data_IF_137875918142
#
_entry.id   IF_137875918142
#
_cell.length_a   1.000
_cell.length_b   1.000
_cell.length_c   1.000
_cell.angle_alpha   90.00
_cell.angle_beta   90.00
_cell.angle_gamma   90.00
#
_symmetry.space_group_name_H-M   'P 1'
#
loop_
_entity.id
_entity.type
_entity.pdbx_description
1 polymer ?
#
# COMPACT_ATOMS: atom_id res chain seq x y z
N UNK A 1 62.43 -22.67 -12.10
CA UNK A 1 62.42 -20.89 -12.88
C UNK A 1 60.92 -21.11 -12.50
N UNK A 2 60.72 -19.67 -12.34
CA UNK A 2 59.55 -18.70 -10.72
C UNK A 2 58.10 -18.83 -11.59
N UNK A 3 57.30 -19.39 -10.78
CA UNK A 3 55.90 -18.97 -11.18
C UNK A 3 55.93 -17.22 -9.92
N UNK A 4 56.04 -16.38 -11.09
CA UNK A 4 55.32 -15.51 -10.52
C UNK A 4 54.39 -15.47 -9.97
N UNK A 5 54.09 -14.49 -8.53
CA UNK A 5 52.47 -14.12 -7.79
C UNK A 5 52.63 -12.91 -8.52
N UNK A 6 51.35 -12.84 -9.81
CA UNK A 6 50.73 -11.13 -9.74
C UNK A 6 50.09 -10.64 -8.09
N UNK A 7 50.05 -10.12 -7.26
CA UNK A 7 49.59 -9.70 -6.65
C UNK A 7 48.51 -8.25 -7.22
N UNK A 8 48.02 -8.41 -7.74
CA UNK A 8 47.25 -7.29 -8.02
C UNK A 8 46.11 -6.17 -7.31
N UNK A 9 47.19 -5.41 -6.11
CA UNK A 9 46.21 -4.70 -5.64
C UNK A 9 45.90 -3.56 -6.29
N UNK A 10 44.31 -3.83 -6.31
CA UNK A 10 43.26 -2.92 -6.82
C UNK A 10 42.50 -2.49 -5.57
N UNK A 11 42.64 -1.41 -5.41
CA UNK A 11 42.03 -0.18 -4.79
C UNK A 11 40.96 0.02 -5.88
N UNK A 12 39.93 0.18 -5.69
CA UNK A 12 38.88 -0.16 -6.75
C UNK A 12 38.15 0.96 -6.15
N UNK A 13 37.81 2.33 -6.99
CA UNK A 13 36.91 3.05 -6.61
C UNK A 13 35.38 2.65 -5.75
N UNK A 14 35.38 3.94 -4.80
CA UNK A 14 34.42 3.96 -3.88
C UNK A 14 32.91 4.10 -4.08
N UNK A 15 32.28 2.77 -4.89
CA UNK A 15 30.89 3.25 -4.68
C UNK A 15 30.46 4.01 -3.97
N UNK A 16 29.52 5.38 -4.31
CA UNK A 16 28.61 6.27 -3.90
C UNK A 16 27.53 5.36 -3.63
N UNK A 17 26.90 4.79 -2.71
CA UNK A 17 25.27 3.99 -2.95
C UNK A 17 24.23 5.18 -2.76
N UNK A 18 22.87 5.01 -3.19
CA UNK A 18 21.94 5.68 -3.52
C UNK A 18 21.57 6.63 -2.51
N UNK A 19 20.97 7.57 -3.09
CA UNK A 19 20.12 9.14 -1.99
C UNK A 19 19.73 8.95 -0.49
N UNK A 20 19.05 7.89 -0.06
CA UNK A 20 18.92 7.79 1.20
C UNK A 20 20.69 7.42 2.18
N UNK A 21 21.69 7.23 1.50
CA UNK A 21 22.97 7.40 2.37
C UNK A 21 23.53 8.45 2.11
N UNK A 22 23.46 9.01 1.66
CA UNK A 22 24.03 10.36 1.00
C UNK A 22 23.74 11.74 1.47
N UNK A 23 21.94 11.36 1.60
CA UNK A 23 21.27 12.51 2.62
C UNK A 23 21.65 12.52 3.93
N UNK A 24 21.32 11.01 4.64
CA UNK A 24 22.16 10.74 6.06
C UNK A 24 23.68 11.26 6.45
N UNK A 25 24.36 10.83 5.79
CA UNK A 25 25.52 11.24 5.65
C UNK A 25 26.53 13.02 5.22
N UNK A 26 25.37 13.48 4.81
CA UNK A 26 25.73 15.42 4.29
C UNK A 26 25.23 15.78 5.56
N UNK A 27 23.55 15.18 6.76
CA UNK A 27 23.43 15.81 7.63
C UNK A 27 24.35 15.38 8.42
N UNK A 28 25.29 14.71 8.91
CA UNK A 28 26.57 14.79 9.78
C UNK A 28 27.72 15.82 9.54
N UNK A 29 28.23 15.84 8.60
CA UNK A 29 28.68 17.07 7.80
C UNK A 29 28.21 18.81 8.25
N UNK A 30 27.30 18.84 8.19
CA UNK A 30 26.47 20.21 8.20
C UNK A 30 25.70 20.68 9.67
N UNK A 31 25.70 19.33 10.58
CA UNK A 31 24.82 19.68 11.70
C UNK A 31 26.13 19.53 12.85
N UNK A 32 27.59 19.43 12.62
CA UNK A 32 28.08 19.09 13.66
C UNK A 32 28.53 20.23 14.15
N UNK A 33 27.77 21.62 14.11
CA UNK A 33 28.00 23.05 14.74
C UNK A 33 27.23 23.40 15.17
N UNK A 34 25.71 22.63 15.51
CA UNK A 34 24.91 23.56 15.81
C UNK A 34 24.15 22.81 17.05
N UNK A 35 24.66 23.27 18.17
CA UNK A 35 24.28 22.77 19.43
C UNK A 35 22.52 23.04 19.87
N UNK A 36 21.58 22.38 20.71
CA UNK A 36 20.63 22.16 20.76
C UNK A 36 20.26 24.09 21.08
N UNK A 37 18.70 24.14 20.63
CA UNK A 37 18.37 24.89 21.63
C UNK A 37 16.23 24.43 20.99
N UNK A 38 15.99 24.26 21.64
CA UNK A 38 14.27 23.87 22.02
C UNK A 38 13.80 25.44 21.97
N UNK A 39 13.42 25.68 20.83
CA UNK A 39 12.04 26.21 20.43
C UNK A 39 11.10 26.45 19.51
N UNK A 40 9.87 26.27 19.68
CA UNK A 40 8.47 26.35 18.62
C UNK A 40 8.66 27.65 17.85
N UNK A 41 9.09 27.45 16.88
CA UNK A 41 8.87 28.69 16.17
C UNK A 41 9.11 27.78 14.29
N UNK A 42 8.04 27.76 14.33
CA UNK A 42 8.08 26.63 12.54
C UNK A 42 8.41 27.87 11.35
N UNK A 43 8.81 29.22 11.67
CA UNK A 43 9.18 30.16 10.90
C UNK A 43 10.34 30.62 10.73
N UNK A 44 11.25 30.25 11.41
CA UNK A 44 12.55 30.73 11.88
C UNK A 44 13.68 29.99 11.02
N UNK A 45 13.97 28.69 11.45
CA UNK A 45 15.13 27.92 10.43
C UNK A 45 15.10 27.92 9.25
N UNK A 46 14.28 28.06 8.50
CA UNK A 46 14.53 28.14 6.87
C UNK A 46 14.91 29.33 6.83
N UNK A 47 15.03 30.77 7.00
CA UNK A 47 15.53 31.56 6.55
C UNK A 47 17.01 31.54 6.79
N UNK A 48 17.43 30.46 8.12
CA UNK A 48 18.95 30.86 8.61
C UNK A 48 19.41 29.90 7.64
N UNK A 49 18.61 28.74 7.35
CA UNK A 49 19.18 27.57 6.04
C UNK A 49 19.76 28.26 5.23
N UNK A 50 18.40 28.64 4.21
CA UNK A 50 18.52 29.43 2.78
C UNK A 50 19.88 30.88 2.67
N UNK A 51 19.88 31.54 4.22
CA UNK A 51 20.83 32.63 4.24
C UNK A 51 22.26 31.89 4.07
N UNK A 52 22.22 30.69 4.93
CA UNK A 52 23.72 30.34 4.81
C UNK A 52 24.60 29.44 3.81
N UNK A 53 23.21 28.68 2.69
CA UNK A 53 23.63 27.90 1.80
C UNK A 53 23.94 29.45 0.57
N UNK A 54 22.89 30.31 0.39
CA UNK A 54 22.66 31.87 -0.74
C UNK A 54 24.15 32.20 -0.87
N UNK A 55 24.64 31.75 0.83
CA UNK A 55 26.18 32.87 0.96
C UNK A 55 27.43 31.85 0.73
N UNK A 56 27.36 30.43 0.19
CA UNK A 56 28.37 29.87 -0.48
C UNK A 56 28.73 29.68 -1.35
N UNK A 57 27.84 30.44 -2.35
CA UNK A 57 28.26 30.21 -3.77
C UNK A 57 28.22 29.18 -4.45
N UNK A 58 27.77 28.03 -4.29
CA UNK A 58 27.50 26.75 -4.57
C UNK A 58 26.77 26.66 -6.03
N UNK A 59 27.72 26.08 -7.22
CA UNK A 59 27.01 26.33 -8.23
C UNK A 59 25.41 25.16 -8.11
N UNK A 60 25.29 24.36 -7.04
CA UNK A 60 24.14 23.30 -7.43
C UNK A 60 23.31 23.74 -5.93
N UNK A 61 23.23 24.65 -5.41
CA UNK A 61 22.62 24.78 -4.02
C UNK A 61 21.40 24.28 -3.91
N UNK A 62 20.13 24.48 -4.98
CA UNK A 62 18.93 24.37 -5.42
C UNK A 62 19.49 22.91 -5.15
N UNK A 63 19.45 22.19 -5.56
CA UNK A 63 19.46 20.73 -5.58
C UNK A 63 19.79 20.17 -4.22
N UNK A 64 20.82 20.56 -3.41
CA UNK A 64 20.97 20.41 -1.89
C UNK A 64 19.55 20.92 -1.07
N UNK A 65 18.97 22.36 -1.24
CA UNK A 65 17.92 22.64 -0.87
C UNK A 65 17.08 21.85 -0.80
N UNK A 66 16.52 21.58 -2.30
CA UNK A 66 15.55 20.51 -2.63
C UNK A 66 15.51 19.28 -1.93
N UNK A 67 16.61 18.44 -1.90
CA UNK A 67 17.12 17.63 -1.65
C UNK A 67 17.06 17.14 0.43
N UNK A 68 17.15 18.39 0.96
CA UNK A 68 16.91 18.51 2.28
C UNK A 68 15.12 18.61 2.71
N UNK A 69 14.91 19.61 1.89
CA UNK A 69 13.06 19.70 1.60
C UNK A 69 12.70 18.41 1.33
N UNK A 70 13.15 17.66 0.47
CA UNK A 70 12.52 16.14 0.35
C UNK A 70 12.36 15.61 1.82
N UNK A 71 13.45 15.23 2.24
CA UNK A 71 13.38 14.22 3.37
C UNK A 71 12.91 14.58 4.25
N UNK A 72 12.60 16.12 4.95
CA UNK A 72 11.87 16.79 5.26
C UNK A 72 10.43 16.53 5.16
N UNK A 73 9.98 16.60 3.70
CA UNK A 73 8.89 15.84 3.41
C UNK A 73 8.24 14.65 3.34
N UNK A 74 9.09 13.80 3.44
CA UNK A 74 9.62 12.47 3.78
C UNK A 74 9.17 12.26 6.06
N UNK A 75 9.64 12.46 5.99
CA UNK A 75 9.76 12.61 7.60
C UNK A 75 8.10 12.93 8.24
N UNK A 76 7.83 13.80 7.61
CA UNK A 76 6.18 14.47 7.82
C UNK A 76 5.63 13.73 7.17
N UNK A 77 5.61 12.98 6.29
CA UNK A 77 4.58 11.98 5.90
C UNK A 77 4.25 10.74 6.72
N UNK A 78 6.17 10.34 7.31
CA UNK A 78 6.27 9.11 8.01
C UNK A 78 5.09 9.60 9.77
N UNK A 79 5.61 10.81 10.11
CA UNK A 79 4.93 11.38 11.33
C UNK A 79 3.36 11.71 10.84
N UNK A 80 2.85 10.66 9.68
CA UNK A 80 1.44 11.20 9.24
C UNK A 80 1.19 12.64 9.26
N UNK A 81 1.65 13.55 8.90
CA UNK A 81 1.47 14.81 8.57
C UNK A 81 1.33 14.83 7.21
N UNK A 82 0.83 14.65 5.99
CA UNK A 82 0.91 14.68 5.03
C UNK A 82 0.42 16.05 4.23
N UNK A 83 -0.47 16.59 4.88
CA UNK A 83 -0.63 17.59 4.46
C UNK A 83 0.48 19.02 4.17
N UNK A 84 1.40 18.77 5.06
CA UNK A 84 2.64 19.00 5.65
C UNK A 84 3.40 19.01 4.63
N UNK A 85 3.81 17.66 4.40
CA UNK A 85 4.67 16.36 3.32
C UNK A 85 4.39 17.28 1.52
N UNK A 86 2.91 17.27 1.41
CA UNK A 86 2.49 18.13 0.36
C UNK A 86 3.21 19.34 0.53
N UNK A 87 2.95 20.21 0.93
CA UNK A 87 3.60 21.63 1.17
C UNK A 87 4.90 21.85 0.92
N UNK A 88 5.63 20.98 1.68
CA UNK A 88 7.04 20.85 1.73
C UNK A 88 7.59 20.37 0.35
N UNK A 89 6.72 19.13 -0.13
CA UNK A 89 7.67 18.73 -1.41
C UNK A 89 6.99 19.75 -3.10
N UNK A 90 6.15 20.61 -2.92
CA UNK A 90 5.53 21.99 -3.30
C UNK A 90 6.96 22.98 -3.08
N UNK A 91 7.26 23.19 -2.22
CA UNK A 91 8.17 23.81 -1.99
C UNK A 91 9.36 23.49 -2.53
N UNK A 92 9.94 21.94 -2.30
CA UNK A 92 10.83 21.83 -3.05
C UNK A 92 10.93 21.94 -4.80
N UNK A 93 9.89 21.41 -5.07
CA UNK A 93 10.10 22.04 -6.96
C UNK A 93 9.74 23.22 -7.05
N UNK A 94 9.52 24.53 -6.25
CA UNK A 94 9.49 25.38 -6.62
C UNK A 94 10.91 26.07 -6.68
N UNK A 95 11.80 25.78 -5.69
CA UNK A 95 13.01 25.77 -5.44
C UNK A 95 13.68 25.33 -6.75
N UNK A 96 13.59 24.21 -7.64
CA UNK A 96 14.37 23.94 -8.37
C UNK A 96 13.68 24.20 -10.21
N UNK A 97 12.17 24.98 -9.60
CA UNK A 97 11.90 25.85 -11.32
C UNK A 97 12.42 27.25 -11.30
N UNK A 98 12.25 28.15 -10.10
CA UNK A 98 13.21 29.49 -10.03
C UNK A 98 14.34 29.60 -10.68
N UNK A 99 14.75 28.64 -11.33
CA UNK A 99 16.26 28.73 -12.16
C UNK A 99 15.58 29.07 -13.38
N UNK A 100 16.22 30.47 -13.76
CA UNK A 100 16.32 30.84 -14.67
C UNK A 100 16.86 30.70 -15.69
N UNK A 101 17.31 29.06 -16.13
CA UNK A 101 17.75 28.08 -16.82
C UNK A 101 16.71 27.15 -17.53
N UNK A 102 16.20 27.30 -18.53
CA UNK A 102 15.20 26.19 -18.87
C UNK A 102 15.44 24.72 -19.28
N UNK A 103 17.35 24.11 -19.10
CA UNK A 103 17.79 23.85 -19.69
C UNK A 103 17.61 22.51 -18.08
N UNK A 104 17.80 23.54 -16.97
CA UNK A 104 18.51 22.26 -15.65
C UNK A 104 17.54 21.58 -15.13
N UNK A 105 15.70 22.03 -14.68
CA UNK A 105 15.19 21.30 -14.03
C UNK A 105 14.74 19.84 -14.98
N UNK A 106 15.23 20.19 -16.02
CA UNK A 106 14.79 18.66 -17.28
C UNK A 106 15.70 18.03 -16.87
N UNK A 107 17.06 18.08 -16.54
CA UNK A 107 17.95 17.40 -15.88
C UNK A 107 18.38 17.13 -14.61
N UNK A 108 17.37 17.40 -13.94
CA UNK A 108 17.55 17.23 -12.11
C UNK A 108 17.09 16.17 -11.69
N UNK A 109 17.90 15.10 -11.70
CA UNK A 109 17.49 13.53 -10.52
C UNK A 109 16.72 14.01 -9.57
N UNK A 110 17.03 15.29 -8.39
CA UNK A 110 15.95 15.78 -7.17
C UNK A 110 14.59 15.99 -7.97
N UNK A 111 14.51 16.90 -8.72
CA UNK A 111 13.30 17.08 -9.49
C UNK A 111 12.35 15.59 -9.95
N UNK A 112 12.96 14.44 -10.10
CA UNK A 112 11.95 13.25 -10.27
C UNK A 112 11.95 12.65 -9.03
N UNK A 113 12.77 13.12 -8.32
CA UNK A 113 12.31 11.88 -6.81
C UNK A 113 11.20 13.01 -6.40
N UNK A 114 11.49 14.40 -6.20
CA UNK A 114 10.23 15.42 -5.60
C UNK A 114 9.14 14.83 -6.18
N UNK A 115 9.03 14.43 -7.81
CA UNK A 115 8.19 14.65 -8.68
C UNK A 115 7.39 13.13 -7.89
N UNK A 116 8.19 12.39 -7.91
CA UNK A 116 7.93 10.92 -7.24
C UNK A 116 7.44 10.58 -6.13
N UNK A 117 7.94 11.39 -5.00
CA UNK A 117 6.99 11.67 -3.69
C UNK A 117 6.20 12.53 -3.68
N UNK A 118 5.37 13.42 -4.61
CA UNK A 118 3.86 14.33 -5.06
C UNK A 118 3.04 12.79 -5.59
N UNK A 119 3.32 12.28 -6.39
CA UNK A 119 2.94 11.02 -6.97
C UNK A 119 2.18 10.40 -6.08
N UNK A 120 3.18 9.35 -5.03
CA UNK A 120 3.03 8.55 -4.28
C UNK A 120 1.72 9.17 -3.58
N UNK A 121 2.35 10.20 -2.67
CA UNK A 121 1.49 10.77 -2.27
C UNK A 121 -0.03 11.97 -3.09
N UNK A 122 -0.38 11.94 -3.87
CA UNK A 122 -1.83 11.98 -4.56
C UNK A 122 -2.34 11.00 -4.76
N UNK A 123 -1.68 9.60 -4.64
CA UNK A 123 -1.78 8.37 -4.67
C UNK A 123 -2.72 7.63 -3.81
N UNK A 124 -1.52 8.26 -2.61
CA UNK A 124 -2.45 7.60 -0.84
C UNK A 124 -3.80 8.67 -1.01
N UNK A 125 -3.79 9.99 -0.93
CA UNK A 125 -5.23 10.67 -1.33
C UNK A 125 -5.94 10.25 -2.82
N UNK A 126 -5.63 8.79 -3.05
CA UNK A 126 -7.17 8.84 -3.97
C UNK A 126 -7.02 9.44 -4.94
N UNK A 127 -6.02 10.42 -5.64
CA UNK A 127 -5.54 11.28 -6.82
C UNK A 127 -5.07 10.66 -7.75
N UNK A 128 -5.95 9.94 -8.39
CA UNK A 128 -5.12 8.79 -8.92
C UNK A 128 -4.57 9.38 -10.34
N UNK A 129 -5.60 10.78 -10.97
CA UNK A 129 -4.98 11.36 -12.46
C UNK A 129 -3.46 12.40 -11.92
N UNK A 130 -3.62 12.93 -10.74
CA UNK A 130 -2.47 13.96 -10.46
C UNK A 130 -0.91 12.81 -10.15
N UNK A 131 -1.16 11.69 -9.40
CA UNK A 131 -0.14 10.52 -9.26
C UNK A 131 0.51 10.36 -10.43
N UNK A 132 -0.50 10.31 -11.68
CA UNK A 132 0.17 9.65 -12.65
C UNK A 132 0.60 10.78 -14.00
N UNK A 133 0.03 11.97 -13.54
CA UNK A 133 1.14 13.35 -14.61
C UNK A 133 2.53 13.58 -13.48
N UNK A 134 2.46 13.34 -11.55
CA UNK A 134 3.38 13.53 -11.68
C UNK A 134 4.49 12.07 -11.98
N UNK A 135 3.88 11.06 -11.67
CA UNK A 135 4.89 10.17 -11.90
C UNK A 135 5.30 10.06 -13.29
N UNK A 136 4.80 9.78 -14.30
CA UNK A 136 4.72 10.08 -15.60
C UNK A 136 6.04 11.09 -15.97
N UNK A 137 5.73 12.46 -15.44
CA UNK A 137 6.93 13.20 -15.58
C UNK A 137 8.22 13.35 -14.62
N UNK A 138 8.41 11.96 -13.70
CA UNK A 138 9.40 11.67 -13.18
C UNK A 138 9.78 11.11 -13.66
N UNK A 139 9.32 10.00 -14.73
CA UNK A 139 9.70 9.04 -15.76
C UNK A 139 10.78 9.52 -16.87
N UNK A 140 9.80 10.72 -17.09
CA UNK A 140 10.06 11.16 -18.34
C UNK A 140 11.61 11.66 -17.66
N UNK A 141 11.60 12.42 -16.86
CA UNK A 141 13.02 13.37 -16.59
C UNK A 141 14.48 12.03 -16.45
N UNK A 142 13.64 11.01 -15.38
CA UNK A 142 15.10 9.73 -15.83
C UNK A 142 15.05 9.24 -16.57
N UNK A 143 14.18 9.14 -17.87
CA UNK A 143 14.52 8.94 -19.42
C UNK A 143 15.50 9.79 -20.39
N UNK A 144 14.86 11.23 -20.02
CA UNK A 144 15.32 12.27 -21.23
C UNK A 144 16.36 13.00 -20.48
N UNK A 145 17.03 12.47 -19.38
CA UNK A 145 18.61 13.02 -18.98
C UNK A 145 19.72 11.95 -19.70
N UNK A 146 20.11 12.04 -20.73
CA UNK A 146 20.91 11.18 -21.65
C UNK A 146 22.51 11.98 -21.06
N UNK A 147 23.15 12.38 -20.19
CA UNK A 147 23.56 12.98 -19.87
C UNK A 147 24.73 12.58 -18.37
N UNK A 148 23.93 12.03 -17.52
CA UNK A 148 24.60 10.60 -17.00
C UNK A 148 25.03 9.31 -17.49
N UNK A 149 26.01 9.68 -17.90
CA UNK A 149 26.90 8.57 -18.61
C UNK A 149 27.18 7.34 -17.48
N UNK A 150 26.07 7.71 -16.22
CA UNK A 150 26.36 6.45 -15.22
C UNK A 150 24.93 6.35 -14.89
N UNK A 151 24.24 5.10 -16.24
CA UNK A 151 22.89 4.84 -15.40
C UNK A 151 23.14 4.34 -14.69
N UNK A 152 22.10 4.16 -13.67
CA UNK A 152 21.67 3.42 -12.61
C UNK A 152 21.79 1.94 -13.10
N UNK A 153 23.25 1.02 -13.39
CA UNK A 153 23.26 -0.34 -13.53
C UNK A 153 22.21 -1.18 -12.89
N UNK A 154 21.34 -0.77 -11.96
CA UNK A 154 20.80 -1.46 -11.00
C UNK A 154 18.76 -1.10 -11.34
N UNK A 155 18.95 -0.10 -12.06
CA UNK A 155 17.83 0.35 -12.54
C UNK A 155 16.63 0.95 -11.29
N UNK A 156 17.06 0.86 -9.91
CA UNK A 156 16.50 1.45 -9.08
C UNK A 156 15.44 2.67 -9.11
N UNK A 157 16.22 3.50 -9.16
CA UNK A 157 15.00 5.17 -9.39
C UNK A 157 13.96 4.43 -10.79
N UNK A 158 14.07 4.35 -11.35
CA UNK A 158 13.11 3.93 -12.89
C UNK A 158 12.41 3.18 -12.26
N UNK A 159 13.05 2.00 -12.08
CA UNK A 159 11.87 0.38 -11.70
C UNK A 159 11.29 1.15 -10.30
N UNK A 160 11.00 1.88 -9.39
CA UNK A 160 10.73 2.45 -8.09
C UNK A 160 9.31 2.70 -9.03
N UNK A 161 9.65 3.98 -9.63
CA UNK A 161 8.73 4.76 -10.38
C UNK A 161 7.54 3.93 -11.48
N UNK A 162 8.18 2.87 -11.86
CA UNK A 162 6.94 1.85 -12.72
C UNK A 162 6.32 1.07 -12.00
N UNK A 163 6.76 0.44 -11.16
CA UNK A 163 5.87 0.12 -10.03
C UNK A 163 5.19 0.65 -9.45
N UNK A 164 5.40 1.29 -9.08
CA UNK A 164 3.88 2.88 -8.47
C UNK A 164 3.31 3.30 -9.31
N UNK A 165 3.42 3.23 -10.92
CA UNK A 165 2.40 3.88 -11.89
C UNK A 165 1.34 2.26 -12.28
N UNK A 166 2.36 1.19 -11.90
CA UNK A 166 1.31 0.30 -12.12
C UNK A 166 0.45 -0.25 -10.93
N UNK A 167 0.84 -0.03 -9.67
CA UNK A 167 0.12 0.63 -8.19
C UNK A 167 -1.53 1.74 -9.10
N UNK A 168 -0.58 2.80 -9.07
CA UNK A 168 -1.47 3.57 -9.58
C UNK A 168 -2.88 3.10 -10.84
N UNK A 169 -2.15 2.44 -11.72
CA UNK A 169 -3.50 1.87 -13.18
C UNK A 169 -3.93 0.82 -12.18
N UNK A 170 -3.75 -0.08 -11.20
CA UNK A 170 -4.76 -0.92 -10.44
C UNK A 170 -5.09 -0.77 -9.74
N UNK A 171 -5.02 0.65 -9.17
CA UNK A 171 -6.26 1.29 -8.53
C UNK A 171 -7.24 2.17 -9.19
N UNK A 172 -6.53 2.44 -10.11
CA UNK A 172 -7.66 2.78 -11.27
C UNK A 172 -8.84 1.58 -12.10
N UNK A 173 -8.04 0.33 -11.90
CA UNK A 173 -8.73 -0.78 -12.29
C UNK A 173 -8.37 -0.98 -14.26
N UNK A 174 -6.65 -0.49 -14.71
CA UNK A 174 -6.57 -0.46 -15.82
C UNK A 174 -5.44 -1.71 -15.91
N UNK A 175 -6.33 -3.03 -15.29
CA UNK A 175 -4.87 -3.90 -15.36
C UNK A 175 -4.56 -4.16 -16.43
N UNK A 176 -4.64 -3.78 -17.86
CA UNK A 176 -3.66 -3.98 -18.59
C UNK A 176 -2.13 -3.31 -18.38
N UNK A 177 -2.44 -1.82 -18.21
CA UNK A 177 -1.63 -0.86 -18.20
C UNK A 177 -0.69 -1.28 -17.30
N UNK A 178 -0.89 -1.44 -15.80
CA UNK A 178 -0.25 -2.31 -14.67
C UNK A 178 0.54 -3.14 -15.03
N UNK A 179 0.23 -4.35 -15.72
CA UNK A 179 1.15 -5.03 -16.70
C UNK A 179 2.26 -4.63 -17.74
N UNK A 180 2.18 -3.61 -18.18
CA UNK A 180 2.52 -3.69 -19.36
C UNK A 180 3.71 -2.83 -18.08
N UNK A 181 3.44 -1.70 -17.27
CA UNK A 181 4.77 -1.18 -16.17
C UNK A 181 5.53 -2.52 -15.60
N UNK A 182 5.23 -3.44 -15.13
CA UNK A 182 5.24 -4.29 -14.17
C UNK A 182 6.10 -5.17 -15.23
N UNK A 183 5.99 -5.75 -16.39
CA UNK A 183 6.73 -6.63 -17.44
C UNK A 183 7.67 -5.61 -17.34
N UNK A 184 7.73 -4.28 -17.73
CA UNK A 184 9.15 -3.50 -17.98
C UNK A 184 9.80 -3.41 -16.97
N UNK A 185 9.39 -3.04 -15.63
CA UNK A 185 10.42 -3.72 -14.72
C UNK A 185 10.77 -4.70 -14.41
N UNK A 186 10.27 -5.55 -14.43
CA UNK A 186 11.05 -6.71 -14.48
C UNK A 186 11.91 -7.01 -15.37
N UNK A 187 11.46 -7.13 -16.68
CA UNK A 187 12.74 -6.70 -17.99
C UNK A 187 14.21 -5.98 -17.42
N UNK A 188 13.79 -4.89 -16.93
CA UNK A 188 14.92 -4.02 -16.56
C UNK A 188 15.69 -4.50 -15.59
N UNK A 189 15.04 -5.06 -14.54
CA UNK A 189 15.71 -5.94 -13.19
C UNK A 189 16.33 -6.84 -13.25
N UNK A 190 16.08 -7.88 -14.39
CA UNK A 190 16.37 -8.89 -15.05
C UNK A 190 17.77 -8.73 -16.07
N UNK A 191 17.78 -7.95 -16.66
CA UNK A 191 19.05 -7.79 -17.19
C UNK A 191 19.87 -6.41 -16.76
N UNK A 192 19.94 -5.72 -15.60
CA UNK A 192 20.52 -5.12 -15.02
C UNK A 192 22.13 -6.00 -14.39
N UNK A 193 23.13 -4.82 -14.42
CA UNK A 193 24.26 -5.69 -14.63
C UNK A 193 24.60 -6.35 -13.30
N UNK A 194 23.99 -5.35 -12.02
CA UNK A 194 24.07 -5.76 -11.09
C UNK A 194 22.58 -5.42 -10.51
N UNK A 195 21.62 -7.09 -10.29
CA UNK A 195 20.66 -7.26 -9.63
C UNK A 195 20.55 -6.84 -8.22
N UNK A 196 19.59 -5.69 -8.12
CA UNK A 196 18.88 -5.47 -6.49
C UNK A 196 17.92 -6.51 -5.98
N UNK A 197 18.09 -6.86 -5.44
CA UNK A 197 17.19 -7.86 -4.72
C UNK A 197 15.89 -7.21 -4.03
N UNK A 198 16.02 -5.85 -3.34
CA UNK A 198 14.95 -5.15 -3.35
C UNK A 198 13.90 -5.21 -4.31
N UNK A 199 14.18 -4.31 -5.20
CA UNK A 199 13.99 -4.28 -6.54
C UNK A 199 13.23 -5.76 -7.46
N UNK A 200 13.85 -6.72 -7.03
CA UNK A 200 13.02 -8.37 -7.55
C UNK A 200 11.93 -8.51 -7.15
N UNK A 201 12.06 -8.17 -5.10
CA UNK A 201 11.24 -8.65 -4.47
C UNK A 201 9.81 -7.15 -4.56
N UNK A 202 9.81 -6.21 -4.45
CA UNK A 202 8.98 -5.11 -5.12
C UNK A 202 8.46 -5.29 -6.04
N UNK A 203 8.89 -5.57 -7.76
CA UNK A 203 8.82 -6.27 -8.82
C UNK A 203 7.89 -7.12 -8.67
N UNK A 204 8.03 -8.27 -7.63
CA UNK A 204 7.37 -9.86 -7.58
C UNK A 204 6.31 -9.63 -6.82
N UNK A 205 6.14 -9.01 -5.75
CA UNK A 205 4.89 -8.23 -4.95
C UNK A 205 3.77 -7.54 -5.29
N UNK A 206 3.74 -6.57 -6.58
CA UNK A 206 3.15 -6.15 -7.28
C UNK A 206 2.93 -7.02 -8.45
N UNK A 207 3.49 -7.97 -9.09
CA UNK A 207 3.18 -8.84 -10.01
C UNK A 207 2.03 -9.79 -9.11
N UNK A 208 2.27 -10.29 -7.82
CA UNK A 208 1.61 -11.23 -7.59
C UNK A 208 -0.36 -10.25 -6.45
N UNK A 209 0.06 -8.62 -6.52
CA UNK A 209 -1.45 -8.26 -6.29
C UNK A 209 -1.89 -8.17 -8.12
N UNK A 210 -1.16 -7.89 -9.08
CA UNK A 210 -1.41 -8.02 -10.42
C UNK A 210 -2.25 -9.65 -10.39
N UNK A 211 -1.93 -10.32 -10.22
CA UNK A 211 -2.24 -11.97 -10.67
C UNK A 211 -3.09 -12.09 -10.00
N UNK A 212 -3.19 -11.61 -8.81
CA UNK A 212 -4.95 -11.87 -7.74
C UNK A 212 -6.16 -11.14 -7.70
N UNK A 213 -5.94 -9.89 -8.78
CA UNK A 213 -6.62 -8.89 -9.58
C UNK A 213 -7.15 -9.74 -10.58
N UNK A 214 -6.48 -10.29 -11.49
CA UNK A 214 -6.60 -11.41 -12.40
C UNK A 214 -7.62 -12.21 -11.90
N UNK A 215 -7.45 -13.18 -10.77
CA UNK A 215 -7.99 -14.35 -10.84
C UNK A 215 -7.35 -15.46 -10.74
N UNK A 216 -5.93 -14.92 -11.34
CA UNK A 216 -4.77 -15.90 -11.19
C UNK A 216 -4.09 -16.33 -9.55
N UNK A 217 -4.79 -17.05 -8.83
CA UNK A 217 -4.83 -17.01 -7.53
C UNK A 217 -3.11 -17.64 -7.34
N UNK A 218 -2.78 -18.69 -8.15
CA UNK A 218 -1.64 -19.46 -8.51
C UNK A 218 -0.37 -18.69 -8.02
N UNK A 219 -0.35 -17.91 -9.47
CA UNK A 219 0.63 -17.15 -9.77
C UNK A 219 0.54 -15.95 -9.19
N UNK A 220 -0.51 -15.20 -8.03
CA UNK A 220 -0.23 -14.85 -6.77
C UNK A 220 0.54 -15.46 -5.85
N UNK A 221 0.32 -16.33 -5.61
CA UNK A 221 1.26 -16.99 -4.28
C UNK A 221 2.63 -17.51 -4.92
N UNK A 222 2.64 -17.59 -6.26
CA UNK A 222 3.91 -18.30 -6.24
C UNK A 222 5.04 -16.57 -6.59
N UNK A 223 4.28 -15.92 -7.23
CA UNK A 223 5.23 -14.38 -7.42
C UNK A 223 5.55 -13.95 -5.62
N UNK A 224 4.13 -13.98 -5.05
CA UNK A 224 4.43 -13.66 -3.30
C UNK A 224 5.56 -14.69 -2.34
N UNK A 225 5.81 -15.61 -3.01
CA UNK A 225 6.67 -16.55 -2.44
C UNK A 225 8.23 -16.10 -3.04
N UNK A 226 8.32 -15.62 -4.42
CA UNK A 226 9.34 -15.24 -4.88
C UNK A 226 9.78 -13.67 -4.30
N UNK A 227 8.80 -12.85 -3.85
CA UNK A 227 9.25 -12.05 -3.44
C UNK A 227 10.06 -11.90 -2.50
N UNK A 228 9.44 -12.64 -1.29
CA UNK A 228 10.03 -13.49 -0.19
C UNK A 228 11.35 -13.64 -0.15
N UNK A 229 11.55 -14.97 -0.93
CA UNK A 229 12.69 -15.11 -1.01
C UNK A 229 13.90 -14.25 -1.69
N UNK A 230 13.56 -12.70 -2.58
CA UNK A 230 14.39 -12.33 -2.88
C UNK A 230 14.44 -11.18 -2.03
N UNK A 231 13.05 -10.85 -0.88
CA UNK A 231 13.81 -10.04 0.63
C UNK A 231 14.80 -11.20 1.34
N UNK A 232 15.14 -12.03 1.70
CA UNK A 232 16.05 -12.94 2.22
C UNK A 232 17.38 -12.85 1.51
N UNK A 233 17.50 -12.86 0.28
CA UNK A 233 18.75 -12.74 -0.77
C UNK A 233 19.46 -11.11 -0.25
N UNK A 234 17.98 -10.14 -0.71
CA UNK A 234 18.70 -9.07 0.18
C UNK A 234 19.01 -8.66 1.69
N UNK A 235 18.66 -9.46 2.16
CA UNK A 235 19.19 -9.35 3.82
C UNK A 235 20.34 -10.32 3.78
N UNK A 236 20.57 -11.54 3.61
CA UNK A 236 21.75 -12.14 3.21
C UNK A 236 22.91 -11.28 2.53
N UNK A 237 22.63 -10.42 1.75
CA UNK A 237 23.68 -9.63 1.26
C UNK A 237 23.90 -8.41 1.76
N UNK A 238 23.34 -7.66 2.98
CA UNK A 238 23.37 -6.70 3.37
C UNK A 238 24.32 -6.71 4.38
N UNK A 239 24.62 -5.39 4.93
CA UNK A 239 26.01 -5.40 6.00
C UNK A 239 25.27 -5.29 7.00
N UNK A 240 25.49 -5.81 8.30
CA UNK A 240 25.02 -6.01 9.59
C UNK A 240 24.81 -4.69 10.15
N UNK A 241 23.39 -4.63 10.35
CA UNK A 241 23.08 -3.05 10.83
C UNK A 241 21.86 -2.27 9.74
N UNK A 242 22.28 -3.11 8.30
CA UNK A 242 21.72 -2.50 7.26
C UNK A 242 20.29 -2.45 7.89
N UNK A 243 19.69 -1.26 7.23
CA UNK A 243 18.49 -0.74 7.60
C UNK A 243 17.38 -1.12 7.07
N UNK A 244 16.26 -1.64 7.40
CA UNK A 244 14.88 -2.50 6.92
C UNK A 244 14.26 -1.36 5.74
N UNK A 245 13.78 -2.04 4.85
CA UNK A 245 13.04 -1.28 3.67
C UNK A 245 12.01 -1.24 4.35
N UNK A 246 11.62 0.32 4.52
CA UNK A 246 10.24 0.42 4.93
C UNK A 246 9.70 1.28 3.38
N UNK A 247 8.31 1.38 3.29
CA UNK A 247 7.92 2.17 2.61
C UNK A 247 7.48 3.42 2.67
N UNK A 248 6.85 4.51 1.86
CA UNK A 248 6.55 5.32 1.86
C UNK A 248 5.92 6.52 3.33
N UNK A 249 4.98 5.10 3.37
CA UNK A 249 4.49 5.45 5.29
C UNK A 249 5.00 5.09 6.42
N UNK A 250 6.22 4.42 5.90
CA UNK A 250 7.08 3.70 6.77
C UNK A 250 6.80 2.54 7.31
N UNK A 251 6.01 1.84 6.74
CA UNK A 251 5.71 0.52 6.89
C UNK A 251 6.74 -0.80 6.63
N UNK A 252 7.32 -1.59 7.23
CA UNK A 252 8.08 -2.53 6.66
C UNK A 252 7.67 -3.45 5.50
N UNK A 253 8.37 -3.22 4.36
CA UNK A 253 7.70 -3.54 3.12
C UNK A 253 7.61 -5.12 3.36
N UNK A 254 8.63 -6.07 3.53
CA UNK A 254 8.75 -7.23 3.86
C UNK A 254 7.74 -8.19 4.85
N UNK A 255 7.14 -7.08 5.65
CA UNK A 255 5.95 -7.52 6.72
C UNK A 255 4.52 -7.49 5.73
N UNK A 256 4.69 -6.17 4.80
CA UNK A 256 3.63 -6.05 3.72
C UNK A 256 3.14 -7.28 2.91
N UNK A 257 4.48 -7.94 2.76
CA UNK A 257 4.43 -8.95 1.05
C UNK A 257 4.10 -10.20 1.97
N UNK A 258 4.23 -10.38 3.52
CA UNK A 258 3.79 -11.40 3.89
C UNK A 258 2.41 -11.52 4.23
N UNK A 259 2.10 -10.23 4.28
CA UNK A 259 0.56 -10.05 4.72
C UNK A 259 -0.38 -10.02 3.27
N UNK A 260 0.16 -10.08 1.93
CA UNK A 260 -0.50 -10.00 0.93
C UNK A 260 -0.39 -11.82 0.87
N UNK A 261 0.66 -12.28 1.03
CA UNK A 261 0.44 -13.38 0.20
C UNK A 261 -0.28 -14.58 1.83
N UNK A 262 -0.43 -13.93 2.71
CA UNK A 262 -1.29 -15.02 3.45
C UNK A 262 -2.85 -14.44 2.74
N UNK A 263 -3.29 -13.20 2.57
CA UNK A 263 -4.73 -13.11 1.60
C UNK A 263 -4.45 -14.20 0.36
N UNK A 264 -3.34 -14.04 0.02
CA UNK A 264 -3.37 -15.75 -1.61
C UNK A 264 -3.87 -16.98 -0.93
N UNK A 265 -2.84 -17.21 0.02
CA UNK A 265 -3.19 -18.29 0.38
C UNK A 265 -4.52 -18.62 1.17
N UNK A 266 -5.20 -17.85 1.58
CA UNK A 266 -6.49 -17.79 2.40
C UNK A 266 -7.32 -17.96 0.97
N UNK A 267 -7.53 -17.32 0.19
CA UNK A 267 -7.72 -17.57 -0.94
C UNK A 267 -8.14 -19.02 -1.97
N UNK A 268 -6.92 -19.41 -1.28
CA UNK A 268 -6.80 -21.12 -1.93
C UNK A 268 -7.20 -21.78 -1.31
N UNK A 269 -7.63 -21.35 0.09
CA UNK A 269 -7.88 -22.54 1.21
C UNK A 269 -6.82 -23.11 2.09
N UNK A 270 -5.25 -22.23 2.02
CA UNK A 270 -4.27 -22.91 2.68
C UNK A 270 -4.35 -22.06 4.14
N UNK A 271 -4.88 -22.04 5.07
CA UNK A 271 -5.65 -21.44 6.19
C UNK A 271 -4.14 -21.62 7.28
N UNK A 272 -3.67 -22.90 7.14
CA UNK A 272 -2.42 -23.09 8.23
C UNK A 272 -1.11 -22.26 7.74
N UNK A 273 -1.10 -22.20 6.57
CA UNK A 273 0.29 -21.78 5.61
C UNK A 273 -0.20 -19.94 5.90
N UNK A 274 -1.13 -19.19 5.67
CA UNK A 274 -1.56 -18.23 6.16
C UNK A 274 -1.22 -17.52 7.32
N UNK A 275 -1.98 -18.22 8.32
CA UNK A 275 -1.71 -17.75 9.90
C UNK A 275 -0.16 -17.47 10.15
N UNK A 276 0.79 -18.44 9.59
CA UNK A 276 2.29 -18.49 9.57
C UNK A 276 2.36 -17.16 9.25
N UNK A 277 2.02 -16.84 7.57
CA UNK A 277 2.82 -15.57 7.52
C UNK A 277 2.09 -14.34 7.94
N UNK A 278 1.06 -14.19 8.83
CA UNK A 278 0.36 -13.54 9.60
C UNK A 278 1.00 -13.07 11.00
N UNK A 279 1.59 -14.24 11.71
CA UNK A 279 2.15 -14.05 12.47
C UNK A 279 3.82 -13.52 12.28
N UNK A 280 4.22 -14.19 10.94
CA UNK A 280 5.62 -13.53 10.95
C UNK A 280 6.01 -11.99 10.55
N UNK A 281 3.99 -11.94 9.99
CA UNK A 281 4.28 -10.48 9.57
C UNK A 281 3.58 -9.03 10.63
N UNK A 282 3.18 -9.82 11.77
CA UNK A 282 3.55 -9.25 13.02
C UNK A 282 4.51 -8.63 13.90
N UNK A 283 5.34 -10.02 13.75
CA UNK A 283 6.34 -10.03 14.58
C UNK A 283 7.52 -9.35 14.06
N UNK A 284 7.19 -9.07 12.87
CA UNK A 284 8.20 -8.21 11.52
C UNK A 284 7.84 -6.86 12.15
N UNK A 285 7.23 -6.34 11.88
CA UNK A 285 6.34 -4.89 12.18
C UNK A 285 6.53 -4.52 13.44
N UNK A 286 6.26 -5.50 14.29
CA UNK A 286 6.36 -5.06 16.14
C UNK A 286 4.69 -5.17 16.21
N UNK A 287 4.04 -5.33 17.35
CA UNK A 287 2.75 -4.95 18.16
C UNK A 287 2.07 -3.92 17.83
N UNK A 288 1.34 -3.53 17.82
CA UNK A 288 0.36 -1.99 17.74
C UNK A 288 -0.12 -1.58 19.14
N UNK A 289 -0.20 -2.24 19.93
CA UNK A 289 -0.25 -1.96 21.42
C UNK A 289 0.92 -0.62 21.56
N UNK A 290 1.96 -1.06 21.20
CA UNK A 290 3.18 0.02 21.77
C UNK A 290 3.53 1.34 20.48
N UNK A 291 2.68 0.74 19.01
CA UNK A 291 2.58 2.50 18.46
C UNK A 291 1.96 3.21 18.76
N UNK A 292 2.35 4.69 18.74
CA UNK A 292 2.08 5.91 18.36
C UNK A 292 1.53 6.63 16.76
N UNK A 293 2.18 5.61 15.72
CA UNK A 293 2.49 5.94 14.77
C UNK A 293 1.41 5.88 13.71
N UNK A 294 0.32 6.95 13.48
CA UNK A 294 -0.86 6.40 12.85
C UNK A 294 -0.37 5.68 11.69
N UNK A 295 0.15 5.81 11.20
CA UNK A 295 0.83 4.80 9.75
C UNK A 295 1.05 2.82 10.21
N UNK A 296 1.95 2.70 10.80
CA UNK A 296 1.53 1.72 11.79
C UNK A 296 0.38 0.92 12.16
N UNK A 297 -0.38 1.66 13.26
CA UNK A 297 -2.10 1.40 13.41
C UNK A 297 -2.48 1.27 12.56
N UNK A 298 -2.79 2.41 11.06
CA UNK A 298 -3.43 1.87 9.94
C UNK A 298 -3.18 0.09 9.29
N UNK A 299 -1.50 0.00 8.94
CA UNK A 299 -0.95 -1.27 8.87
C UNK A 299 -1.76 -2.61 9.66
N UNK A 300 -1.86 -2.15 10.92
CA UNK A 300 -2.24 -2.83 12.25
C UNK A 300 -3.91 -3.63 11.62
N UNK A 301 -3.90 -2.50 11.37
CA UNK A 301 -5.98 -2.46 11.38
C UNK A 301 -5.99 -3.68 10.11
N UNK A 302 -5.08 -3.63 9.01
CA UNK A 302 -4.85 -4.25 7.79
C UNK A 302 -4.49 -5.67 8.49
N UNK A 303 -3.89 -5.94 9.53
CA UNK A 303 -3.49 -6.81 10.04
C UNK A 303 -4.35 -7.76 10.73
N UNK A 304 -5.12 -6.92 11.75
CA UNK A 304 -6.11 -7.70 12.45
C UNK A 304 -7.49 -7.96 11.13
N UNK A 305 -7.92 -7.50 10.37
CA UNK A 305 -8.61 -7.56 9.63
C UNK A 305 -8.18 -8.46 8.79
N UNK A 306 -7.03 -9.28 8.49
CA UNK A 306 -6.93 -10.51 7.78
C UNK A 306 -6.89 -11.79 9.00
N UNK A 307 -6.41 -11.72 10.24
CA UNK A 307 -6.29 -12.15 11.28
C UNK A 307 -8.27 -12.60 11.40
N UNK A 308 -9.08 -11.31 11.40
CA UNK A 308 -10.70 -11.48 11.33
C UNK A 308 -11.64 -12.55 10.21
N UNK A 309 -10.55 -12.15 9.01
CA UNK A 309 -11.14 -13.08 7.67
C UNK A 309 -10.62 -14.84 8.01
N UNK A 310 -9.24 -14.78 8.34
CA UNK A 310 -8.81 -15.90 8.51
C UNK A 310 -9.32 -17.00 9.09
N UNK A 311 -9.58 -16.33 11.18
CA UNK A 311 -10.92 -16.86 11.45
C UNK A 311 -11.99 -17.00 11.38
N UNK A 312 -12.73 -16.88 10.33
CA UNK A 312 -14.24 -16.80 9.99
C UNK A 312 -13.95 -17.70 9.00
N UNK A 313 -12.45 -17.70 8.24
CA UNK A 313 -12.56 -19.32 7.04
C UNK A 313 -12.30 -20.45 8.09
N UNK A 314 -12.09 -20.69 9.34
CA UNK A 314 -11.82 -21.90 10.15
C UNK A 314 -13.19 -22.10 11.27
N UNK A 315 -13.94 -21.00 10.67
CA UNK A 315 -15.22 -21.58 11.65
C UNK A 315 -15.49 -20.94 12.95
N UNK A 316 -13.88 -20.12 13.36
CA UNK A 316 -13.65 -19.49 14.71
C UNK A 316 -14.46 -18.05 14.92
N UNK A 317 -15.47 -17.84 15.21
CA UNK A 317 -16.18 -16.43 15.18
C UNK A 317 -16.37 -15.99 16.27
N UNK A 318 -15.66 -16.50 17.04
CA UNK A 318 -14.77 -15.63 18.73
C UNK A 318 -13.80 -15.37 18.77
N UNK A 319 -12.61 -15.70 18.14
CA UNK A 319 -11.27 -14.87 17.83
C UNK A 319 -11.71 -13.92 16.34
N UNK A 320 -12.29 -14.65 15.72
CA UNK A 320 -12.84 -13.46 14.57
C UNK A 320 -13.18 -12.34 14.75
N UNK A 321 -14.57 -12.19 15.13
CA UNK A 321 -14.80 -10.82 16.12
C UNK A 321 -13.73 -10.23 17.14
N UNK A 322 -12.84 -10.87 17.87
CA UNK A 322 -12.19 -10.11 18.40
C UNK A 322 -11.12 -9.63 17.75
N UNK A 323 -10.42 -10.11 16.66
CA UNK A 323 -9.95 -9.20 15.23
C UNK A 323 -10.40 -8.53 14.58
N UNK A 324 -11.69 -8.12 14.49
CA UNK A 324 -12.26 -7.26 13.94
C UNK A 324 -12.43 -6.04 14.79
N UNK A 325 -12.69 -6.13 16.16
CA UNK A 325 -12.84 -5.40 17.28
C UNK A 325 -11.41 -4.76 17.36
N UNK A 326 -10.19 -5.26 17.37
CA UNK A 326 -9.10 -4.75 17.22
C UNK A 326 -8.36 -3.85 16.29
N UNK A 327 -8.68 -4.99 15.14
CA UNK A 327 -9.17 -3.58 13.50
C UNK A 327 -9.63 -2.27 13.79
N UNK A 328 -10.57 -1.88 14.37
CA UNK A 328 -12.26 -0.96 14.40
C UNK A 328 -11.24 -0.24 15.30
N UNK A 329 -10.30 -1.03 16.62
CA UNK A 329 -9.95 0.46 17.49
C UNK A 329 -8.59 1.12 16.92
N UNK A 330 -7.49 0.04 16.11
CA UNK A 330 -6.47 0.75 15.32
C UNK A 330 -7.16 1.89 14.55
N UNK A 331 -7.92 1.62 13.43
CA UNK A 331 -8.92 2.64 12.42
C UNK A 331 -8.80 3.81 12.84
N UNK A 332 -9.71 3.47 14.11
CA UNK A 332 -10.35 5.23 14.71
C UNK A 332 -9.25 5.58 15.50
N UNK A 333 -8.00 5.15 15.40
CA UNK A 333 -6.49 5.53 16.17
C UNK A 333 -6.04 6.65 14.59
N UNK A 334 -5.81 5.66 13.70
CA UNK A 334 -5.14 6.33 12.27
C UNK A 334 -5.99 6.73 11.98
N UNK A 335 -5.33 8.12 11.93
CA UNK A 335 -5.60 9.82 11.53
C UNK A 335 -6.09 9.14 9.96
N UNK A 336 -7.32 9.57 9.46
CA UNK A 336 -7.41 10.06 7.80
C UNK A 336 -7.19 9.19 6.62
N UNK A 337 -6.26 8.77 6.74
CA UNK A 337 -5.75 8.04 5.54
C UNK A 337 -5.88 6.55 4.80
N UNK A 338 -6.38 5.56 6.25
CA UNK A 338 -7.07 4.38 5.13
C UNK A 338 -8.21 3.88 5.20
N UNK A 339 -9.02 5.47 4.59
CA UNK A 339 -10.48 5.46 5.15
C UNK A 339 -11.63 4.27 4.27
N UNK A 340 -10.64 3.56 2.75
CA UNK A 340 -11.43 2.23 2.76
C UNK A 340 -11.21 1.28 3.23
N UNK A 341 -9.83 1.19 3.94
CA UNK A 341 -9.75 -0.25 4.91
C UNK A 341 -10.46 -0.06 6.00
N UNK A 342 -10.89 1.04 6.84
CA UNK A 342 -11.34 1.68 8.08
C UNK A 342 -12.88 1.25 7.59
N UNK A 343 -13.36 1.71 6.62
CA UNK A 343 -14.87 0.95 5.72
C UNK A 343 -15.04 -0.30 5.67
N UNK A 344 -13.86 -1.05 5.41
CA UNK A 344 -14.00 -2.48 5.19
C UNK A 344 -13.79 -3.03 6.57
N UNK A 345 -12.53 -2.60 7.36
CA UNK A 345 -13.08 -3.35 8.68
C UNK A 345 -14.36 -2.99 9.80
N UNK A 346 -14.99 -1.81 9.28
CA UNK A 346 -16.16 -1.57 9.86
C UNK A 346 -17.50 -2.88 9.17
N UNK A 347 -17.43 -2.41 8.07
CA UNK A 347 -18.18 -3.33 7.29
C UNK A 347 -17.97 -4.84 7.85
N UNK A 348 -16.68 -5.32 8.05
CA UNK A 348 -16.66 -6.79 8.34
C UNK A 348 -16.99 -6.76 10.11
N UNK A 349 -16.56 -6.10 10.81
CA UNK A 349 -17.08 -6.21 12.48
C UNK A 349 -18.40 -5.77 12.46
N UNK A 350 -18.99 -5.11 11.69
CA UNK A 350 -20.91 -5.17 11.86
C UNK A 350 -21.46 -6.81 11.61
N UNK A 351 -20.81 -7.22 10.75
CA UNK A 351 -20.99 -9.02 10.68
C UNK A 351 -21.37 -9.77 11.87
N UNK A 352 -20.33 -9.32 12.74
CA UNK A 352 -20.07 -10.01 14.02
C UNK A 352 -20.49 -9.42 15.46
N UNK A 353 -21.72 -7.78 15.31
CA UNK A 353 -22.07 -7.09 16.64
C UNK A 353 -22.99 -8.43 16.95
N UNK A 354 -22.76 -8.02 18.48
CA UNK A 354 -23.73 -8.66 19.30
C UNK A 354 -25.22 -8.50 19.42
N UNK A 355 -25.27 -6.94 18.64
CA UNK A 355 -27.29 -6.47 18.28
C UNK A 355 -27.18 -5.38 17.59
N UNK A 356 -27.80 -5.11 17.08
CA UNK A 356 -28.72 -5.11 15.73
C UNK A 356 -28.62 -3.64 15.40
N UNK A 357 -28.49 -2.95 16.30
CA UNK A 357 -28.27 -1.37 16.16
C UNK A 357 -26.99 -1.26 16.03
N UNK A 358 -26.10 -1.66 16.76
CA UNK A 358 -24.77 -1.56 16.52
C UNK A 358 -24.05 -2.21 14.81
N UNK A 359 -24.66 -3.58 14.51
CA UNK A 359 -24.23 -3.89 13.33
C UNK A 359 -24.94 -2.66 12.80
N UNK A 360 -26.07 -1.84 12.42
CA UNK A 360 -26.58 -0.79 11.62
C UNK A 360 -25.93 0.46 11.87
N UNK A 361 -25.53 0.95 12.90
CA UNK A 361 -24.48 1.98 13.19
C UNK A 361 -22.98 1.09 12.32
N UNK A 362 -22.57 0.15 12.53
CA UNK A 362 -21.24 0.01 11.83
C UNK A 362 -21.34 0.14 10.42
N UNK A 363 -22.62 -0.17 9.88
CA UNK A 363 -22.69 -0.51 8.55
C UNK A 363 -23.05 1.01 7.66
N UNK A 364 -23.87 1.64 8.52
CA UNK A 364 -24.14 3.52 8.66
C UNK A 364 -22.71 3.93 7.95
N UNK A 365 -21.77 3.60 9.01
CA UNK A 365 -20.35 4.36 8.81
C UNK A 365 -19.66 3.96 7.89
N UNK A 366 -19.39 2.77 7.27
CA UNK A 366 -18.77 2.26 6.61
C UNK A 366 -19.16 2.71 5.19
N UNK A 367 -20.87 2.77 4.86
CA UNK A 367 -21.25 3.14 3.43
C UNK A 367 -21.34 4.93 3.29
N UNK A 368 -20.95 5.42 4.58
CA UNK A 368 -20.65 6.92 4.52
C UNK A 368 -19.23 6.79 4.33
N UNK A 369 -18.20 6.26 4.20
CA UNK A 369 -16.94 6.42 4.34
C UNK A 369 -16.72 5.73 2.91
N UNK A 370 -17.25 5.03 2.07
CA UNK A 370 -17.35 4.03 1.12
C UNK A 370 -18.04 5.21 0.00
N UNK A 371 -19.24 6.49 0.17
CA UNK A 371 -19.63 7.49 -0.58
C UNK A 371 -18.22 8.29 -0.62
N UNK A 372 -17.67 9.09 0.76
CA UNK A 372 -16.87 9.78 0.44
C UNK A 372 -15.33 9.60 -0.21
N UNK A 373 -15.22 8.48 -0.42
CA UNK A 373 -13.95 7.85 -1.26
C UNK A 373 -13.93 7.67 -2.81
N UNK A 374 -15.20 7.93 -3.42
CA UNK A 374 -15.45 7.31 -4.79
C UNK A 374 -15.99 6.17 -5.43
N UNK A 375 -15.96 5.56 -4.52
CA UNK A 375 -16.19 3.94 -5.20
C UNK A 375 -17.83 3.31 -4.85
N UNK A 376 -18.61 3.88 -5.38
CA UNK A 376 -20.19 3.97 -5.44
C UNK A 376 -20.26 2.28 -5.34
N UNK A 377 -19.39 0.89 -5.76
CA UNK A 377 -19.49 -0.68 -5.79
C UNK A 377 -19.25 -0.99 -4.33
N UNK A 378 -18.37 -0.47 -3.89
CA UNK A 378 -18.26 -0.68 -2.11
C UNK A 378 -19.49 0.21 -1.59
N UNK A 379 -19.52 1.19 -1.53
CA UNK A 379 -20.95 2.21 -1.36
C UNK A 379 -22.26 1.39 -1.23
N UNK A 380 -22.21 0.69 -2.54
CA UNK A 380 -23.89 -0.04 -3.12
C UNK A 380 -23.65 -1.52 -2.12
N UNK A 381 -22.41 -2.33 -2.28
CA UNK A 381 -22.58 -3.44 -1.53
C UNK A 381 -22.97 -3.31 0.33
N UNK A 382 -22.16 -2.11 0.99
CA UNK A 382 -22.68 -1.64 2.24
C UNK A 382 -23.67 -1.34 2.59
N UNK A 383 -24.75 -0.53 1.29
CA UNK A 383 -26.03 -0.32 1.19
C UNK A 383 -27.11 -1.41 1.48
N UNK A 384 -26.41 -2.00 0.66
CA UNK A 384 -27.23 -3.71 0.24
C UNK A 384 -27.26 -4.44 1.70
N UNK A 385 -26.23 -4.62 2.48
CA UNK A 385 -26.26 -5.21 3.75
C UNK A 385 -27.26 -4.27 4.30
N UNK A 386 -26.70 -3.21 4.63
CA UNK A 386 -27.75 -2.23 5.65
C UNK A 386 -29.15 -2.42 5.27
N UNK A 387 -29.54 -2.07 3.80
CA UNK A 387 -31.07 -2.52 3.51
C UNK A 387 -31.69 -4.02 4.21
N UNK A 388 -30.89 -5.03 3.28
CA UNK A 388 -30.93 -6.25 4.32
C UNK A 388 -31.11 -6.87 6.18
N UNK A 389 -30.13 -5.71 6.54
CA UNK A 389 -30.48 -5.73 7.84
C UNK A 389 -31.97 -4.58 8.04
N UNK A 390 -31.89 -4.17 7.94
CA UNK A 390 -32.88 -3.18 8.27
C UNK A 390 -34.63 -3.80 7.92
N UNK A 391 -34.69 -4.55 6.64
CA UNK A 391 -35.63 -5.64 6.73
C UNK A 391 -35.63 -7.00 7.65
N UNK A 392 -34.97 -7.30 8.05
CA UNK A 392 -34.74 -8.01 8.82
C UNK A 392 -35.20 -7.69 10.10
N UNK A 393 -35.09 -6.80 10.36
CA UNK A 393 -35.14 -5.75 11.88
C UNK A 393 -37.04 -5.23 12.21
N UNK A 394 -37.23 -4.77 10.91
CA UNK A 394 -38.39 -4.79 10.69
C UNK A 394 -39.75 -6.15 10.61
N UNK A 395 -38.78 -7.00 10.23
CA UNK A 395 -39.60 -8.59 10.31
C UNK A 395 -39.44 -9.26 11.56
N UNK A 396 -38.46 -8.99 12.18
CA UNK A 396 -38.25 -9.17 14.61
C UNK A 396 -39.18 -8.05 14.69
N UNK A 397 -39.31 -7.45 14.83
CA UNK A 397 -40.10 -6.28 15.85
C UNK A 397 -41.36 -6.91 15.10
N UNK A 398 -42.10 -7.56 14.18
CA UNK A 398 -43.34 -8.04 14.11
C UNK A 398 -43.61 -9.43 14.42
N UNK A 399 -42.23 -10.14 15.15
CA UNK A 399 -41.95 -11.34 15.97
C UNK A 399 -41.56 -10.91 17.02
N UNK A 400 -42.64 -10.95 18.52
CA UNK A 400 -41.75 -10.91 19.86
C UNK A 400 -40.38 -11.33 19.70
N UNK A 401 -39.82 -10.59 20.43
CA UNK A 401 -37.66 -10.52 20.57
C UNK A 401 -37.42 -11.79 21.21
N UNK A 402 -37.77 -12.57 21.97
CA UNK A 402 -37.76 -13.82 22.76
C UNK A 402 -36.85 -15.03 22.33
N UNK A 403 -37.15 -15.18 20.58
CA UNK A 403 -37.02 -16.39 20.42
C UNK A 403 -35.44 -16.24 19.08
N UNK A 404 -34.34 -15.21 19.15
CA UNK A 404 -33.79 -14.79 18.31
C UNK A 404 -32.50 -15.34 18.49
N UNK A 405 -31.93 -15.02 19.96
CA UNK A 405 -31.01 -15.31 20.46
C UNK A 405 -30.40 -16.89 20.50
N UNK A 406 -31.29 -17.93 20.07
CA UNK A 406 -31.16 -19.62 20.23
C UNK A 406 -31.18 -19.32 18.29
N UNK A 407 -31.64 -18.71 17.66
CA UNK A 407 -31.65 -19.04 15.73
C UNK A 407 -30.48 -18.51 15.04
N UNK A 408 -29.91 -17.39 15.77
CA UNK A 408 -28.67 -17.13 14.76
C UNK A 408 -27.80 -18.09 15.03
N UNK A 409 -27.79 -19.02 15.99
CA UNK A 409 -26.99 -20.36 16.39
C UNK A 409 -27.43 -20.95 15.56
N UNK A 410 -28.74 -21.57 15.01
CA UNK A 410 -29.03 -22.67 14.11
C UNK A 410 -29.48 -22.30 12.58
N UNK A 411 -29.23 -20.72 11.98
CA UNK A 411 -29.90 -20.58 10.77
C UNK A 411 -28.32 -20.66 10.07
N UNK A 412 -28.51 -21.97 8.92
CA UNK A 412 -27.53 -22.12 7.75
C UNK A 412 -28.09 -20.46 7.05
N UNK A 413 -28.73 -19.48 6.80
CA UNK A 413 -29.02 -18.49 6.14
C UNK A 413 -28.04 -17.26 6.56
N UNK A 414 -27.33 -17.78 8.02
CA UNK A 414 -25.70 -16.48 7.97
C UNK A 414 -25.32 -16.30 6.24
N UNK A 415 -25.29 -17.30 5.54
CA UNK A 415 -24.68 -17.91 4.31
C UNK A 415 -25.05 -16.60 3.10
N UNK A 416 -25.51 -15.48 3.54
CA UNK A 416 -25.72 -14.57 2.59
C UNK A 416 -25.31 -13.12 3.11
N UNK A 417 -24.50 -13.20 3.88
CA UNK A 417 -23.63 -11.96 4.82
C UNK A 417 -22.23 -11.46 3.74
N UNK A 418 -22.45 -10.79 3.11
CA UNK A 418 -20.85 -10.53 2.17
C UNK A 418 -19.46 -10.08 3.01
N UNK A 419 -18.86 -11.17 3.46
CA UNK A 419 -17.27 -10.40 3.98
C UNK A 419 -16.54 -10.18 3.21
N UNK A 420 -16.06 -8.59 3.69
CA UNK A 420 -15.89 -7.44 2.33
C UNK A 420 -13.35 -8.04 2.48
N UNK A 421 -12.75 -8.37 1.52
CA UNK A 421 -11.50 -8.45 1.51
C UNK A 421 -10.91 -6.91 1.19
N UNK A 422 -10.12 -6.27 2.02
CA UNK A 422 -9.45 -5.22 2.11
C UNK A 422 -9.13 -4.47 0.45
N UNK A 423 -8.77 -6.03 -0.27
CA UNK A 423 -7.81 -5.39 -1.71
C UNK A 423 -9.00 -5.91 -2.92
N UNK A 424 -10.52 -5.82 -2.63
CA UNK A 424 -10.99 -6.73 -3.75
C UNK A 424 -11.96 -5.34 -4.09
N UNK A 425 -11.81 -5.28 -5.65
CA UNK A 425 -13.32 -4.44 -6.31
C UNK A 425 -14.03 -5.69 -6.90
N UNK A 426 -15.06 -5.45 -6.82
CA UNK A 426 -16.10 -6.49 -6.86
C UNK A 426 -16.28 -7.88 -7.71
N UNK A 427 -14.84 -7.97 -8.42
CA UNK A 427 -15.15 -9.70 -9.16
C UNK A 427 -14.82 -10.99 -8.60
N UNK A 428 -14.88 -10.86 -7.22
CA UNK A 428 -14.70 -12.04 -6.24
C UNK A 428 -15.13 -11.59 -4.36
N UNK A 429 -16.43 -11.63 -4.73
CA UNK A 429 -17.06 -11.52 -3.44
C UNK A 429 -16.92 -13.18 -2.71
N UNK A 430 -16.55 -13.04 -1.15
CA UNK A 430 -16.63 -14.27 -1.14
C UNK A 430 -17.96 -14.27 -0.04
N UNK A 431 -18.68 -15.20 0.01
CA UNK A 431 -19.89 -15.95 0.45
C UNK A 431 -19.57 -16.74 1.13
N UNK A 432 -19.86 -16.94 2.55
CA UNK A 432 -19.62 -17.67 3.31
C UNK A 432 -20.67 -18.99 3.58
N UNK A 433 -20.57 -19.91 2.72
CA UNK A 433 -21.36 -21.06 3.02
C UNK A 433 -21.62 -21.43 1.34
N UNK A 434 -21.38 -22.59 0.98
CA UNK A 434 -21.43 -23.12 -0.33
C UNK A 434 -20.91 -24.18 -0.84
N UNK A 435 -21.11 -25.28 -0.04
CA UNK A 435 -20.97 -27.06 -0.43
C UNK A 435 -21.07 -26.58 -2.15
N UNK A 436 -19.99 -27.01 -2.81
CA UNK A 436 -20.12 -27.49 -4.40
C UNK A 436 -21.89 -27.66 -4.64
N UNK A 437 -22.74 -26.95 -5.49
CA UNK A 437 -23.61 -27.27 -6.08
C UNK A 437 -24.71 -25.92 -5.86
N UNK A 438 -24.87 -24.93 -6.09
CA UNK A 438 -25.61 -23.73 -6.70
C UNK A 438 -25.47 -22.68 -7.33
N UNK A 439 -25.98 -22.79 -8.90
CA UNK A 439 -25.88 -21.82 -9.71
C UNK A 439 -26.30 -20.32 -9.46
N UNK A 440 -25.37 -19.52 -9.64
CA UNK A 440 -25.80 -18.01 -9.38
C UNK A 440 -27.19 -17.98 -10.57
N UNK A 441 -28.46 -17.53 -10.05
CA UNK A 441 -29.16 -17.29 -10.89
C UNK A 441 -29.37 -15.52 -10.69
N UNK A 442 -29.09 -14.81 -12.00
CA UNK A 442 -29.59 -13.70 -11.89
C UNK A 442 -31.05 -13.69 -12.10
N UNK A 443 -31.63 -13.22 -11.35
CA UNK A 443 -33.20 -12.83 -11.64
C UNK A 443 -33.36 -11.15 -11.54
N UNK A 444 -33.40 -10.84 -13.05
CA UNK A 444 -34.79 -10.60 -13.55
C UNK A 444 -34.81 -9.95 -15.29
N UNK A 445 -35.82 -10.70 -15.79
CA UNK A 445 -36.91 -10.09 -16.62
C UNK A 445 -37.51 -10.94 -16.91
N UNK A 446 -39.01 -10.28 -17.90
CA UNK A 446 -40.00 -10.94 -17.08
C UNK A 446 -40.78 -12.31 -18.22
N UNK A 447 -41.48 -13.07 -17.92
CA UNK A 447 -42.25 -14.19 -18.95
C UNK A 447 -43.73 -13.31 -19.42
N UNK A 448 -43.67 -13.09 -20.87
CA UNK A 448 -44.90 -13.50 -21.44
C UNK A 448 -44.59 -14.41 -22.00
N UNK A 449 -45.99 -14.98 -21.14
CA UNK A 449 -46.82 -16.21 -22.07
C UNK A 449 -47.57 -16.08 -23.32
N UNK A 450 -47.23 -16.53 -24.35
CA UNK A 450 -48.10 -17.19 -25.45
C UNK A 450 -48.08 -18.42 -25.96
N UNK A 451 -49.17 -19.25 -25.54
CA UNK A 451 -49.48 -20.33 -26.20
C UNK A 451 -49.91 -20.83 -27.52
N UNK A 452 -50.03 -21.67 -27.43
CA UNK A 452 -50.30 -22.92 -28.85
C UNK A 452 -49.73 -23.39 -30.46
N UNK A 453 -49.17 -24.47 -30.39
CA UNK A 453 -49.29 -25.14 -32.00
C UNK A 453 -48.46 -26.12 -31.44
N UNK A 454 -49.72 -27.39 -31.47
CA UNK A 454 -49.32 -28.82 -31.97
C UNK A 454 -48.74 -29.11 -32.86
N UNK A 455 -47.69 -30.14 -32.89
CA UNK A 455 -47.55 -31.34 -34.29
C UNK A 455 -47.79 -31.08 -35.52
N UNK A 456 -47.07 -32.35 -36.04
CA UNK A 456 -46.62 -33.45 -35.74
C UNK A 456 -45.48 -34.08 -35.25
#
# INVERSE_FOLDING_TARGET
>A
MNRTKMHSSSSGPRLVFSTFRLLRNQRKRLFSSVSDSNSSSSGSAWSTISNDLLCKNETNWREVIANDLTSRGLEAVRDSSYGVGEKIFSQALAVLREEKSPKNVQESLTASNVLHCQGLLANYYGRYKQADECLNEALKLLTETPNFGMGDDQFVDKGGILIDLANNSMRKGEVKQAENFLRRCQYMVNRAYAKNANLVALTEISLAELSFLKGDVDDAIRSGKNALEAFDAAEAAAVEGSPQIIDFSGVNVRSQAMLLLAKYLMKSGYLGEARIKLEESEKLQGSASESSIPNEMAYCAKLYTYYGILYALEEDFESSKRYFAQANNSVVNSVGLNVPDAAITLHNNAVFADDLKEAIDMYTKAEVLFRQHDDPKLAEIAHFNLESINGWAKYIDDCTISFHQRQLKDCETVGEMIILNPSLKINQLYIPGGVSGATVRMINQPRDYSFVGQQP
#
